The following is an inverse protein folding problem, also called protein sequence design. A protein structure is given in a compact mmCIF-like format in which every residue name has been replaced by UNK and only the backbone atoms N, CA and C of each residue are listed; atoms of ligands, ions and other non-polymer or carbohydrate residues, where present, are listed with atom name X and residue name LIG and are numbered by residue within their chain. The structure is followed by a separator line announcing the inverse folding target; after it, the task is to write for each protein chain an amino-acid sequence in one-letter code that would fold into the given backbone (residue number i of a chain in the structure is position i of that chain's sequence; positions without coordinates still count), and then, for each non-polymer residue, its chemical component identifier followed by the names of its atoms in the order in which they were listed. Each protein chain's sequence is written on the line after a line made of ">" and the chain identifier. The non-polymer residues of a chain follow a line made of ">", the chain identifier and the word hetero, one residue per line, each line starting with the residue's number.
data_IF_124855123775
#
_entry.id   IF_124855123775
#
_cell.length_a   1.000
_cell.length_b   1.000
_cell.length_c   1.000
_cell.angle_alpha   90.00
_cell.angle_beta   90.00
_cell.angle_gamma   90.00
#
_symmetry.space_group_name_H-M   'P 1'
#
loop_
_entity.id
_entity.type
_entity.pdbx_description
1 polymer ?
#
# COMPACT_ATOMS: atom_id res chain seq x y z
N UNK A 1 -8.66 -22.68 -1.08
CA UNK A 1 -8.39 -21.65 -1.65
C UNK A 1 -10.21 -20.40 -1.59
N UNK A 2 -10.33 -19.91 -0.52
CA UNK A 2 -11.76 -19.35 -0.83
C UNK A 2 -11.74 -18.47 -1.68
N UNK A 3 -12.99 -17.77 -2.88
CA UNK A 3 -12.78 -16.79 -3.67
C UNK A 3 -12.51 -15.60 -3.60
N UNK A 4 -12.52 -15.72 -2.32
CA UNK A 4 -11.83 -13.90 -2.16
C UNK A 4 -10.67 -14.00 -1.32
N UNK A 5 -9.73 -15.01 -1.09
CA UNK A 5 -8.57 -15.47 -0.97
C UNK A 5 -8.15 -15.27 -2.54
N UNK A 6 -8.54 -15.46 -3.50
CA UNK A 6 -7.91 -15.81 -4.95
C UNK A 6 -8.19 -14.95 -5.60
N UNK A 7 -9.31 -13.56 -5.19
CA UNK A 7 -9.02 -12.50 -5.96
C UNK A 7 -8.40 -11.71 -5.14
N UNK A 8 -8.30 -11.75 -3.66
CA UNK A 8 -7.35 -10.94 -3.42
C UNK A 8 -5.87 -10.96 -3.79
N UNK A 9 -5.51 -12.35 -4.16
CA UNK A 9 -3.87 -12.85 -4.93
C UNK A 9 -3.14 -12.07 -5.40
N UNK A 10 -4.66 -11.81 -6.51
CA UNK A 10 -3.98 -10.20 -7.20
C UNK A 10 -4.10 -9.21 -7.47
N UNK A 11 -3.88 -8.95 -5.96
CA UNK A 11 -3.57 -7.57 -5.60
C UNK A 11 -1.95 -7.18 -5.77
N UNK A 12 -1.31 -6.00 -6.49
CA UNK A 12 -0.31 -5.71 -6.61
C UNK A 12 0.71 -5.99 -5.57
N UNK A 13 0.84 -5.89 -4.39
CA UNK A 13 1.61 -5.76 -3.43
C UNK A 13 1.51 -7.02 -3.17
N UNK A 14 0.53 -7.85 -2.95
CA UNK A 14 0.68 -9.01 -2.67
C UNK A 14 1.46 -9.98 -3.60
N UNK A 15 1.39 -9.72 -5.03
CA UNK A 15 2.05 -9.93 -5.81
C UNK A 15 3.36 -10.27 -5.32
N UNK A 16 3.89 -8.78 -5.41
CA UNK A 16 5.40 -8.67 -4.84
C UNK A 16 5.80 -9.32 -3.89
N UNK A 17 5.02 -9.08 -2.12
CA UNK A 17 5.28 -10.13 -1.20
C UNK A 17 5.05 -11.25 -1.49
N UNK A 18 4.40 -12.25 -2.40
CA UNK A 18 4.40 -13.82 -2.68
C UNK A 18 6.04 -14.10 -3.60
N UNK A 19 6.27 -13.29 -4.11
CA UNK A 19 7.81 -13.63 -4.85
C UNK A 19 8.26 -13.59 -3.54
N UNK A 20 8.60 -12.36 -2.83
CA UNK A 20 9.76 -12.71 -1.71
C UNK A 20 10.07 -13.34 -0.73
N UNK A 21 8.57 -13.49 -0.28
CA UNK A 21 8.46 -14.82 0.86
C UNK A 21 7.84 -16.02 0.60
N UNK A 22 6.89 -15.84 -0.83
CA UNK A 22 6.51 -17.60 -0.90
C UNK A 22 5.44 -17.59 0.56
N UNK A 23 5.00 -18.91 1.12
CA UNK A 23 4.07 -19.42 1.76
C UNK A 23 4.83 -19.36 2.85
N UNK A 24 6.30 -19.05 3.15
CA UNK A 24 6.65 -18.56 4.55
C UNK A 24 6.15 -17.96 5.66
N UNK A 25 6.51 -17.94 7.00
CA UNK A 25 6.26 -16.89 7.58
C UNK A 25 7.29 -16.30 7.49
N UNK A 26 6.85 -14.62 7.79
CA UNK A 26 7.44 -13.48 8.12
C UNK A 26 6.71 -12.31 8.62
N UNK A 27 7.95 -11.08 8.91
CA UNK A 27 6.66 -10.33 9.85
C UNK A 27 6.85 -9.17 9.02
N UNK A 28 5.37 -8.21 9.14
CA UNK A 28 5.04 -7.24 7.94
C UNK A 28 4.76 -6.43 8.93
N UNK A 29 5.23 -5.21 8.82
CA UNK A 29 5.03 -3.37 9.08
C UNK A 29 3.92 -2.79 7.90
N UNK A 30 2.41 -2.99 7.80
CA UNK A 30 2.08 -2.22 7.15
C UNK A 30 1.60 -0.61 8.27
N UNK A 31 2.14 0.70 6.84
CA UNK A 31 1.71 1.98 7.33
C UNK A 31 0.04 2.23 6.20
N UNK A 32 -0.20 2.33 6.81
CA UNK A 32 -1.73 2.90 6.48
C UNK A 32 -2.64 1.94 6.84
N UNK A 33 -2.66 0.96 8.09
CA UNK A 33 -3.23 -0.26 8.35
C UNK A 33 -4.48 -0.46 8.48
N UNK A 34 -5.19 0.83 8.14
CA UNK A 34 -6.47 0.74 8.16
C UNK A 34 -7.37 -0.28 6.59
N UNK A 35 -8.75 0.24 6.32
CA UNK A 35 -9.40 -0.30 5.65
C UNK A 35 -9.47 -2.08 5.58
N UNK A 36 -9.42 -2.15 6.37
CA UNK A 36 -9.90 -4.12 6.62
C UNK A 36 -7.89 -4.48 6.00
N UNK A 37 -6.94 -4.00 5.79
CA UNK A 37 -5.91 -4.09 5.31
C UNK A 37 -5.10 -5.58 6.20
N UNK A 38 -5.28 -5.68 7.57
CA UNK A 38 -5.04 -7.12 8.24
C UNK A 38 -5.84 -8.05 7.58
N UNK A 39 -6.94 -8.34 8.06
CA UNK A 39 -8.22 -9.23 7.17
C UNK A 39 -7.47 -9.27 5.61
N UNK A 40 -7.03 -8.83 4.80
CA UNK A 40 -6.82 -9.09 3.29
C UNK A 40 -5.69 -9.59 3.58
N UNK A 41 -4.74 -9.23 4.19
CA UNK A 41 -3.33 -10.02 4.49
C UNK A 41 -2.83 -10.79 5.02
N UNK A 42 -3.75 -11.28 6.23
CA UNK A 42 -3.78 -12.58 6.36
C UNK A 42 -4.27 -13.82 5.52
N UNK A 43 -5.70 -13.47 5.19
CA UNK A 43 -6.36 -14.13 3.87
C UNK A 43 -5.22 -14.41 2.91
N UNK A 44 -4.22 -13.82 2.05
CA UNK A 44 -3.33 -14.08 1.42
C UNK A 44 -1.75 -14.82 2.28
N UNK A 45 -1.54 -14.09 2.94
CA UNK A 45 -0.50 -14.88 3.86
C UNK A 45 -0.53 -15.52 5.17
N UNK A 46 -1.64 -16.57 5.54
CA UNK A 46 -1.70 -16.69 6.67
C UNK A 46 -1.30 -16.78 8.01
N UNK A 47 0.45 -17.20 7.93
CA UNK A 47 2.00 -17.34 8.57
C UNK A 47 2.49 -16.29 8.38
N UNK A 48 1.99 -14.99 7.75
CA UNK A 48 2.95 -13.39 8.17
C UNK A 48 2.30 -13.25 9.90
N UNK A 49 3.15 -12.70 10.70
CA UNK A 49 3.01 -11.87 11.86
C UNK A 49 2.85 -10.68 11.42
N UNK A 50 1.40 -10.01 11.14
CA UNK A 50 1.38 -8.92 10.70
C UNK A 50 1.35 -7.69 12.12
N UNK A 51 1.84 -6.69 11.73
CA UNK A 51 2.07 -5.42 12.39
C UNK A 51 1.47 -4.24 11.61
N UNK A 52 0.50 -3.57 12.25
CA UNK A 52 -0.57 -2.75 11.07
C UNK A 52 -0.23 -1.32 11.95
N UNK A 53 0.19 -0.21 11.38
CA UNK A 53 0.81 1.36 11.93
C UNK A 53 -0.34 2.05 11.08
N UNK A 54 -1.18 3.60 11.99
CA UNK A 54 -2.06 4.02 11.36
C UNK A 54 -1.65 5.01 12.38
N UNK A 55 -2.38 6.36 12.06
CA UNK A 55 -2.67 7.49 12.85
C UNK A 55 -3.93 7.59 13.80
N UNK A 56 -4.92 6.80 13.11
CA UNK A 56 -6.08 6.58 13.80
C UNK A 56 -6.54 5.13 13.49
N UNK A 57 -6.32 4.15 14.64
CA UNK A 57 -6.93 2.69 15.55
C UNK A 57 -8.45 2.77 14.31
N UNK A 58 -9.12 3.64 14.58
CA UNK A 58 -10.73 3.06 14.40
C UNK A 58 -10.69 2.91 12.92
N UNK A 59 -9.93 3.37 11.89
CA UNK A 59 -9.96 3.85 10.34
C UNK A 59 -10.59 2.52 9.39
N UNK A 60 -11.85 2.37 9.60
CA UNK A 60 -12.43 1.17 8.56
C UNK A 60 -11.97 -0.35 9.06
N UNK A 61 -11.22 -0.28 10.27
CA UNK A 61 -11.26 -1.72 11.06
C UNK A 61 -11.85 -1.85 11.72
N UNK A 62 -12.14 -3.41 12.22
CA UNK A 62 -13.05 -3.72 13.35
C UNK A 62 -12.30 -4.31 14.16
N UNK A 63 -13.18 -5.59 15.19
CA UNK A 63 -12.50 -6.55 16.03
C UNK A 63 -11.99 -7.53 15.38
N UNK A 64 -12.20 -7.75 13.94
CA UNK A 64 -11.98 -9.07 13.33
C UNK A 64 -10.60 -9.19 13.03
N UNK A 65 -10.12 -7.30 12.24
CA UNK A 65 -9.00 -6.90 11.60
C UNK A 65 -7.95 -7.16 12.92
N UNK A 66 -8.12 -6.51 13.75
CA UNK A 66 -7.18 -6.68 15.18
C UNK A 66 -6.83 -7.61 15.71
N UNK A 67 -8.08 -8.49 15.73
CA UNK A 67 -7.27 -10.02 15.81
C UNK A 67 -6.38 -10.56 15.64
N UNK A 68 -6.40 -10.56 14.57
CA UNK A 68 -5.17 -10.44 13.13
C UNK A 68 -3.94 -10.31 12.91
N UNK A 69 -3.94 -8.94 13.95
CA UNK A 69 -2.31 -8.38 13.79
C UNK A 69 -1.81 -8.74 15.45
N UNK A 70 -0.92 -8.75 15.32
CA UNK A 70 0.20 -9.27 16.45
C UNK A 70 0.83 -7.85 17.16
N UNK A 71 0.43 -6.83 16.52
CA UNK A 71 0.48 -5.54 17.38
C UNK A 71 -0.15 -4.05 15.97
N UNK A 72 -0.30 -3.48 16.85
CA UNK A 72 -0.58 -1.99 15.81
C UNK A 72 -0.18 -0.99 16.88
N UNK A 73 0.54 0.01 15.88
CA UNK A 73 1.09 1.37 16.28
C UNK A 73 0.36 2.40 16.32
N UNK A 74 -0.30 3.32 17.19
CA UNK A 74 -1.09 4.34 16.77
C UNK A 74 -0.23 5.10 16.90
N UNK A 75 0.42 6.25 15.42
CA UNK A 75 1.18 6.90 15.76
C UNK A 75 1.02 8.11 14.54
N UNK A 76 1.40 9.10 14.71
CA UNK A 76 1.90 10.09 13.23
C UNK A 76 2.69 10.35 12.91
N UNK A 77 3.08 10.04 11.52
CA UNK A 77 4.49 9.62 10.78
C UNK A 77 5.30 10.75 10.84
N UNK A 78 4.42 11.61 10.54
CA UNK A 78 4.92 13.40 10.58
C UNK A 78 6.35 13.64 11.52
N UNK A 79 5.62 12.77 13.06
CA UNK A 79 6.41 13.49 13.94
C UNK A 79 7.72 12.80 14.01
N UNK A 80 8.33 11.71 13.51
CA UNK A 80 9.39 11.05 13.54
C UNK A 80 9.66 10.17 14.14
N UNK A 81 8.75 9.53 15.70
CA UNK A 81 8.70 8.72 16.64
C UNK A 81 8.78 7.84 16.71
N UNK A 82 9.64 6.90 16.13
CA UNK A 82 9.46 5.60 15.69
C UNK A 82 10.17 4.47 17.15
N UNK A 83 10.29 5.53 17.87
CA UNK A 83 11.24 4.59 19.11
C UNK A 83 10.38 3.41 19.69
N UNK A 84 9.14 3.01 19.43
CA UNK A 84 8.24 1.64 19.81
C UNK A 84 8.14 1.29 18.46
N UNK A 85 8.76 0.86 17.51
CA UNK A 85 9.04 -0.06 16.69
C UNK A 85 10.24 -0.68 16.70
N UNK A 86 10.54 -1.65 16.70
CA UNK A 86 12.02 -2.25 16.97
C UNK A 86 12.67 -2.34 15.94
N UNK A 87 13.90 -2.03 16.05
CA UNK A 87 15.04 -1.92 14.58
C UNK A 87 15.46 -3.62 14.40
N UNK A 88 15.77 -3.57 12.94
CA UNK A 88 16.35 -4.81 12.72
C UNK A 88 14.90 -5.59 12.42
N UNK A 89 13.93 -5.69 12.85
CA UNK A 89 12.59 -6.56 13.22
C UNK A 89 11.75 -7.57 12.00
N UNK A 90 11.67 -6.40 11.49
CA UNK A 90 10.76 -6.52 9.57
C UNK A 90 11.68 -7.41 8.78
N UNK A 91 10.60 -8.09 8.27
CA UNK A 91 11.14 -8.74 6.78
C UNK A 91 10.69 -8.15 5.89
N UNK A 92 9.48 -7.12 5.95
CA UNK A 92 8.86 -6.54 5.25
C UNK A 92 8.37 -5.79 5.15
N UNK A 93 8.19 -4.08 5.00
CA UNK A 93 7.53 -2.82 5.09
C UNK A 93 6.53 -2.48 4.02
N UNK A 94 5.19 -2.65 3.97
CA UNK A 94 4.29 -1.62 2.43
C UNK A 94 3.59 -0.36 3.32
N UNK A 95 3.80 0.70 1.99
CA UNK A 95 3.25 1.54 2.27
C UNK A 95 2.74 1.90 1.13
N UNK A 96 0.98 1.76 1.24
CA UNK A 96 0.28 1.83 0.24
C UNK A 96 -0.51 3.35 0.29
N UNK A 97 -0.63 4.09 -0.64
CA UNK A 97 -1.62 5.40 -0.77
C UNK A 97 -1.11 6.12 0.83
N UNK A 98 -0.14 6.41 1.32
CA UNK A 98 0.43 7.18 2.56
C UNK A 98 1.33 8.18 2.17
N UNK A 99 1.99 7.59 1.08
CA UNK A 99 3.14 9.06 1.33
C UNK A 99 2.70 9.97 0.44
N UNK A 100 2.10 9.94 -0.08
CA UNK A 100 1.32 11.47 -0.73
C UNK A 100 0.59 12.13 0.38
N UNK A 101 0.16 12.08 1.53
CA UNK A 101 -0.31 12.77 2.73
C UNK A 101 0.81 13.16 3.62
N UNK A 102 2.28 12.63 3.42
CA UNK A 102 3.55 13.06 4.66
C UNK A 102 4.09 14.23 4.07
N UNK A 103 3.95 15.29 4.13
CA UNK A 103 5.21 16.25 3.72
C UNK A 103 6.76 16.27 3.71
N UNK A 104 6.93 15.46 5.00
CA UNK A 104 8.01 15.43 4.95
C UNK A 104 8.52 13.70 4.97
N UNK A 105 8.07 13.15 3.89
CA UNK A 105 8.38 11.43 3.63
C UNK A 105 9.72 11.02 3.37
N UNK A 106 10.26 11.80 2.97
CA UNK A 106 11.89 11.57 3.07
C UNK A 106 12.42 11.47 4.20
N UNK A 107 12.09 12.02 5.29
CA UNK A 107 12.32 11.73 6.99
C UNK A 107 11.68 10.18 7.02
N UNK A 108 10.40 10.01 6.81
CA UNK A 108 10.09 9.61 7.40
C UNK A 108 10.17 7.97 7.02
N UNK A 109 10.42 7.80 5.83
CA UNK A 109 10.98 6.83 5.08
C UNK A 109 12.71 6.33 5.45
N UNK A 110 13.36 7.66 5.62
CA UNK A 110 14.55 7.18 6.90
C UNK A 110 14.51 6.59 8.18
N UNK A 111 13.39 7.03 8.54
CA UNK A 111 12.91 6.29 9.99
C UNK A 111 12.29 5.21 10.19
N UNK A 112 11.83 4.86 8.74
CA UNK A 112 11.36 3.29 8.99
C UNK A 112 12.59 2.46 8.04
N UNK A 113 13.30 2.70 7.76
CA UNK A 113 14.54 1.88 6.75
C UNK A 113 14.95 0.99 7.67
N UNK A 114 15.21 1.32 9.24
CA UNK A 114 16.25 0.84 10.23
C UNK A 114 15.63 -0.66 10.94
N UNK A 115 13.86 -0.28 10.73
CA UNK A 115 13.18 -1.08 10.98
C UNK A 115 12.77 -2.54 10.21
N UNK A 116 13.42 -2.44 9.20
CA UNK A 116 13.74 -3.61 8.74
C UNK A 116 14.71 -4.32 8.68
N UNK A 117 15.02 -5.86 8.81
CA UNK A 117 16.63 -6.83 8.82
C UNK A 117 17.06 -6.55 7.78
N UNK A 118 18.48 -6.58 7.64
CA UNK A 118 19.37 -6.50 6.65
C UNK A 118 18.61 -7.58 5.59
N UNK A 119 18.59 -7.34 4.38
CA UNK A 119 18.11 -7.76 3.10
C UNK A 119 16.25 -7.95 3.51
N UNK A 120 15.80 -7.23 3.88
CA UNK A 120 14.15 -6.94 3.94
C UNK A 120 13.72 -6.55 2.46
N UNK A 121 12.62 -6.43 2.84
CA UNK A 121 12.10 -5.68 1.32
C UNK A 121 11.13 -4.54 2.01
N UNK A 122 10.65 -3.29 0.84
CA UNK A 122 9.70 -2.37 0.90
C UNK A 122 9.06 -2.30 -0.16
N UNK A 123 8.18 -1.79 -0.01
CA UNK A 123 6.92 -1.46 -1.14
C UNK A 123 6.50 -0.33 -1.11
N UNK A 124 6.53 0.17 -2.00
CA UNK A 124 5.92 1.97 -1.60
C UNK A 124 5.03 1.65 -3.06
N UNK A 125 3.72 2.22 -2.71
CA UNK A 125 2.55 2.44 -3.94
C UNK A 125 2.29 4.08 -3.44
N UNK A 126 1.66 4.85 -4.70
CA UNK A 126 1.29 6.17 -4.23
C UNK A 126 0.50 6.41 -5.80
N UNK A 127 -0.11 7.51 -5.52
CA UNK A 127 -0.38 8.11 -6.69
C UNK A 127 1.03 8.85 -7.81
N UNK A 128 1.11 8.62 -8.88
CA UNK A 128 2.27 8.93 -9.73
C UNK A 128 2.04 10.46 -10.32
N UNK A 129 2.29 11.28 -10.85
CA UNK A 129 2.83 12.50 -11.63
C UNK A 129 1.52 12.22 -12.58
N UNK A 130 1.14 11.49 -13.11
CA UNK A 130 0.22 11.50 -14.11
C UNK A 130 -1.42 11.24 -14.02
N UNK A 131 -1.22 10.82 -12.56
CA UNK A 131 -2.98 10.87 -11.81
C UNK A 131 -3.61 12.60 -11.82
N UNK A 132 -2.24 13.60 -11.54
CA UNK A 132 -2.77 14.77 -11.81
C UNK A 132 -3.54 15.37 -13.21
N UNK A 133 -3.22 14.19 -14.22
CA UNK A 133 -3.84 15.09 -15.79
C UNK A 133 -4.97 13.89 -15.36
N UNK A 134 -5.54 13.23 -14.56
CA UNK A 134 -6.66 12.61 -15.44
C UNK A 134 -7.75 13.11 -14.72
N UNK A 135 -9.22 12.81 -15.20
CA UNK A 135 -9.98 13.38 -14.88
C UNK A 135 -10.65 12.64 -13.55
N UNK A 136 -10.96 13.96 -12.72
CA UNK A 136 -12.16 13.66 -11.44
C UNK A 136 -13.10 12.87 -11.71
N UNK A 137 -13.10 12.06 -10.45
CA UNK A 137 -14.13 10.79 -10.54
C UNK A 137 -14.30 10.93 -8.60
N UNK A 138 -15.22 10.18 -8.10
CA UNK A 138 -15.13 10.13 -7.01
C UNK A 138 -14.63 8.58 -6.79
N UNK A 139 -14.69 8.38 -6.01
CA UNK A 139 -13.40 7.21 -5.73
C UNK A 139 -12.39 7.21 -6.06
N UNK A 140 -11.38 8.67 -5.98
CA UNK A 140 -10.42 8.85 -6.92
C UNK A 140 -9.27 8.53 -8.19
N UNK A 141 -9.79 9.62 -9.03
CA UNK A 141 -8.50 9.28 -10.36
C UNK A 141 -8.03 10.26 -10.55
N UNK A 142 -8.47 11.36 -10.43
CA UNK A 142 -7.20 12.79 -10.48
C UNK A 142 -6.82 12.86 -9.33
N UNK A 143 -5.41 13.09 -8.91
CA UNK A 143 -4.98 13.42 -7.69
C UNK A 143 -5.38 14.23 -6.46
N UNK A 144 -6.17 15.43 -7.12
CA UNK A 144 -6.73 16.30 -6.34
C UNK A 144 -7.89 16.29 -6.10
N UNK A 145 -8.44 14.66 -6.59
CA UNK A 145 -9.62 14.40 -5.64
C UNK A 145 -9.84 13.86 -4.42
N UNK A 146 -8.59 13.78 -3.68
CA UNK A 146 -8.64 14.11 -2.15
C UNK A 146 -7.85 14.93 -1.58
N UNK A 147 -8.40 16.15 -0.76
CA UNK A 147 -7.63 17.03 -0.52
C UNK A 147 -6.53 16.91 0.66
N UNK A 148 -6.81 15.85 1.41
CA UNK A 148 -5.71 15.28 2.33
C UNK A 148 -3.77 15.43 1.62
N UNK A 149 -3.76 14.66 0.18
CA UNK A 149 -2.54 14.70 -0.60
C UNK A 149 -1.83 15.84 -0.75
N UNK A 150 -0.69 16.30 -0.54
CA UNK A 150 0.05 17.34 0.22
C UNK A 150 1.06 17.24 -0.91
N UNK A 151 1.69 16.05 -1.51
CA UNK A 151 2.90 16.30 -2.70
C UNK A 151 2.68 15.32 -3.65
N UNK A 152 2.79 15.25 -4.74
CA UNK A 152 3.35 14.35 -5.64
C UNK A 152 4.75 13.73 -6.03
N UNK A 153 5.11 12.48 -6.14
CA UNK A 153 6.08 12.10 -6.23
C UNK A 153 6.27 11.14 -7.25
N UNK A 154 7.81 11.13 -7.60
CA UNK A 154 7.81 10.10 -8.60
C UNK A 154 8.92 9.24 -8.69
N UNK A 155 8.79 8.23 -9.09
CA UNK A 155 9.62 7.03 -9.46
C UNK A 155 11.25 7.45 -9.34
N UNK A 156 11.39 8.51 -9.79
CA UNK A 156 12.73 8.92 -10.30
C UNK A 156 13.52 9.73 -8.40
N UNK A 157 12.55 10.68 -7.77
CA UNK A 157 12.74 11.11 -6.98
C UNK A 157 12.86 10.13 -5.58
N UNK A 158 11.85 9.38 -5.58
CA UNK A 158 11.88 7.65 -4.67
C UNK A 158 13.44 6.95 -5.08
N UNK A 159 13.23 6.42 -6.37
CA UNK A 159 14.13 5.60 -6.22
C UNK A 159 15.79 6.46 -5.82
N UNK A 160 15.98 7.55 -6.19
CA UNK A 160 17.06 8.32 -5.55
C UNK A 160 17.17 8.15 -4.09
N UNK A 161 15.94 8.50 -3.15
CA UNK A 161 15.95 8.33 -1.77
C UNK A 161 16.44 7.28 -1.49
N UNK A 162 15.79 6.37 -1.83
CA UNK A 162 16.28 4.76 -2.02
C UNK A 162 17.69 4.41 -2.06
N UNK A 163 18.49 4.54 -2.98
CA UNK A 163 19.66 4.85 -3.11
C UNK A 163 20.69 5.21 -2.30
N UNK A 164 20.28 6.53 -2.03
CA UNK A 164 20.88 7.05 -1.34
C UNK A 164 21.20 6.97 0.25
N UNK A 165 19.72 6.00 0.54
CA UNK A 165 19.94 5.00 1.80
C UNK A 165 20.54 3.83 1.65
N UNK A 166 20.89 3.77 0.74
CA UNK A 166 22.03 1.85 0.46
C UNK A 166 20.65 0.89 0.25
N UNK A 167 19.66 1.17 -0.26
CA UNK A 167 18.99 0.40 -0.48
C UNK A 167 19.35 0.12 -1.99
N UNK A 168 18.62 -1.12 -2.67
CA UNK A 168 18.58 -1.23 -3.90
C UNK A 168 17.25 -1.74 -4.41
N UNK A 169 17.03 -0.55 -5.31
CA UNK A 169 15.88 -0.62 -6.25
C UNK A 169 15.62 -1.85 -6.88
N UNK A 170 15.01 -3.28 -6.46
CA UNK A 170 14.39 -4.17 -7.41
C UNK A 170 13.60 -3.96 -8.55
N UNK A 171 12.56 -3.18 -8.26
CA UNK A 171 11.15 -3.07 -9.50
C UNK A 171 10.64 -1.14 -9.28
N UNK A 172 10.61 -0.82 -10.19
CA UNK A 172 10.23 0.38 -10.50
C UNK A 172 9.13 0.72 -11.39
N UNK A 173 8.25 1.24 -11.45
CA UNK A 173 7.20 2.29 -12.56
C UNK A 173 5.99 2.35 -12.49
N UNK A 174 4.92 2.68 -13.38
CA UNK A 174 3.33 2.73 -13.27
C UNK A 174 2.79 1.65 -13.03
N UNK A 175 1.98 1.22 -11.90
CA UNK A 175 1.30 0.27 -11.63
C UNK A 175 0.11 -0.03 -13.01
N UNK A 176 0.34 -1.03 -13.53
CA UNK A 176 -0.32 -1.99 -14.95
C UNK A 176 -0.80 -3.42 -14.39
N UNK A 177 -1.80 -3.70 -13.65
CA UNK A 177 -2.27 -5.31 -13.15
C UNK A 177 -3.16 -5.38 -14.15
N UNK A 178 -2.59 -6.42 -14.86
CA UNK A 178 -3.42 -6.70 -16.40
C UNK A 178 -5.08 -7.93 -15.82
N UNK A 179 -4.77 -8.20 -14.70
CA UNK A 179 -6.08 -8.82 -14.22
C UNK A 179 -7.21 -7.59 -13.54
N UNK A 180 -6.59 -6.65 -13.13
CA UNK A 180 -7.66 -5.56 -12.64
C UNK A 180 -8.20 -5.14 -14.14
N UNK A 181 -6.80 -4.75 -15.05
CA UNK A 181 -7.68 -4.16 -16.94
C UNK A 181 -8.42 -5.30 -17.34
N UNK A 182 -8.44 -6.61 -17.54
CA UNK A 182 -9.84 -7.47 -17.69
C UNK A 182 -10.54 -7.83 -17.14
N UNK A 183 -10.83 -7.60 -15.84
CA UNK A 183 -11.78 -7.70 -14.80
C UNK A 183 -12.64 -6.24 -14.76
N UNK A 184 -12.10 -5.28 -15.60
CA UNK A 184 -12.71 -3.60 -15.24
C UNK A 184 -14.07 -3.27 -16.14
N UNK A 185 -14.36 -4.74 -17.33
CA UNK A 185 -15.77 -4.44 -17.98
C UNK A 185 -16.57 -5.24 -17.38
N UNK A 186 -16.10 -6.34 -15.88
CA UNK A 186 -17.39 -6.85 -15.25
C UNK A 186 -17.42 -6.14 -14.28
N UNK A 187 -16.15 -5.25 -13.27
CA UNK A 187 -16.72 -4.00 -12.05
C UNK A 187 -17.76 -3.23 -12.93
N UNK A 188 -17.20 -3.06 -13.71
CA UNK A 188 -18.69 -1.39 -14.94
C UNK A 188 -19.47 -2.11 -14.63
N UNK A 189 -19.98 -3.16 -15.00
CA UNK A 189 -21.37 -3.94 -15.81
C UNK A 189 -22.02 -4.57 -14.02
N UNK A 190 -21.45 -4.71 -13.26
CA UNK A 190 -21.76 -4.70 -11.93
C UNK A 190 -22.23 -3.59 -11.20
N UNK A 191 -21.60 -2.47 -11.16
CA UNK A 191 -21.62 -1.13 -10.77
C UNK A 191 -22.88 -0.58 -11.02
N UNK A 192 -23.29 -0.70 -12.84
CA UNK A 192 -24.70 -0.34 -13.62
C UNK A 192 -25.90 -1.10 -12.66
N UNK A 193 -25.51 -2.70 -12.67
CA UNK A 193 -26.72 -3.86 -12.37
C UNK A 193 -27.08 -3.11 -10.96
N UNK A 194 -25.88 -2.87 -10.11
CA UNK A 194 -26.24 -2.25 -8.95
C UNK A 194 -27.04 -0.76 -8.70
N UNK A 195 -27.36 0.14 -9.59
CA UNK A 195 -27.46 1.40 -9.86
C UNK A 195 -26.31 2.37 -9.34
N UNK A 196 -25.61 1.60 -9.14
CA UNK A 196 -23.86 2.49 -8.29
C UNK A 196 -23.30 3.46 -9.13
N UNK A 197 -22.76 4.72 -8.27
CA UNK A 197 -22.14 5.46 -9.45
C UNK A 197 -20.62 5.24 -9.57
N UNK A 198 -19.94 4.73 -11.51
CA UNK A 198 -18.74 4.13 -11.34
C UNK A 198 -17.69 4.61 -10.69
N UNK A 199 -16.79 4.25 -9.77
CA UNK A 199 -15.42 5.01 -8.77
C UNK A 199 -14.42 4.98 -9.90
N UNK A 200 -14.11 5.91 -10.25
CA UNK A 200 -12.53 5.93 -10.29
C UNK A 200 -11.04 4.99 -9.98
N UNK A 201 -11.67 4.50 -9.06
CA UNK A 201 -10.15 3.59 -9.05
C UNK A 201 -10.67 1.86 -9.89
N UNK A 202 -12.11 2.36 -10.73
CA UNK A 202 -11.80 1.04 -11.41
C UNK A 202 -10.85 0.52 -12.92
N UNK A 203 -10.56 2.28 -12.99
CA UNK A 203 -9.48 2.99 -14.03
C UNK A 203 -8.24 2.78 -13.64
N UNK A 204 -7.99 2.83 -12.35
CA UNK A 204 -6.21 3.52 -12.20
C UNK A 204 -5.33 2.30 -12.82
N UNK A 205 -5.56 1.05 -12.86
CA UNK A 205 -4.49 0.02 -13.47
C UNK A 205 -4.19 0.23 -15.23
N UNK A 206 -5.64 0.51 -15.74
CA UNK A 206 -5.87 1.01 -17.52
C UNK A 206 -5.38 2.64 -17.40
N UNK A 207 -5.02 3.31 -16.65
CA UNK A 207 -4.53 4.81 -17.07
C UNK A 207 -3.83 4.89 -16.00
N UNK A 208 -2.77 3.89 -15.24
CA UNK A 208 -2.25 3.97 -15.08
C UNK A 208 -1.63 5.43 -13.57
N UNK A 209 -2.95 5.29 -12.78
CA UNK A 209 -3.04 5.80 -11.62
C UNK A 209 -1.92 6.00 -10.81
N UNK A 210 -1.49 4.66 -10.22
CA UNK A 210 -0.49 4.61 -9.29
C UNK A 210 0.91 4.16 -9.91
N UNK A 211 2.08 4.60 -9.09
CA UNK A 211 3.82 4.56 -9.72
C UNK A 211 3.68 3.63 -8.37
N UNK A 212 5.31 2.63 -8.27
CA UNK A 212 5.41 1.83 -7.47
C UNK A 212 7.28 1.74 -7.27
N UNK A 213 7.63 1.42 -6.21
CA UNK A 213 8.79 0.72 -6.06
C UNK A 213 8.70 -0.05 -4.83
#
# INVERSE_FOLDING_TARGET
>A
MNLKAFASSFVTKFIFMRRSFGSNQFRLLDIGAGNHSATKAKRVFPLCEYHGLDMERGYNNDEEDFNKMTAFYEMDLTKLDFGTIPDGYFDGIWMVHVIEHLYNADEVIKGLLPKLKPGGYMYVEYPGIRSTKLPSMQGSLNFNDDPTHVRVYSVKELTSLFVANQCNVLRSGTRRNPWFIMAMPFRIAVSLVKGKKLQGNIFWDLLGFAEYL
#
